data_IF_251582373337
#
_entry.id   IF_251582373337
#
_cell.length_a   1.000
_cell.length_b   1.000
_cell.length_c   1.000
_cell.angle_alpha   90.00
_cell.angle_beta   90.00
_cell.angle_gamma   90.00
#
_symmetry.space_group_name_H-M   'P 1'
#
loop_
_entity.id
_entity.type
_entity.pdbx_description
1 polymer ?
#
# COMPACT_ATOMS: atom_id res chain seq x y z
N UNK A 1 -21.63 -20.48 2.45
CA UNK A 1 -21.77 -19.03 3.01
C UNK A 1 -20.94 -18.09 3.50
N UNK A 2 -20.17 -17.21 2.04
CA UNK A 2 -18.67 -16.87 2.16
C UNK A 2 -19.49 -15.43 3.38
N UNK A 3 -18.83 -15.39 4.18
CA UNK A 3 -19.18 -13.86 5.16
C UNK A 3 -17.98 -13.60 4.96
N UNK A 4 -17.73 -12.76 4.08
CA UNK A 4 -16.30 -11.62 4.26
C UNK A 4 -16.81 -10.74 4.77
N UNK A 5 -16.43 -10.37 5.80
CA UNK A 5 -16.66 -9.12 6.50
C UNK A 5 -15.76 -7.94 5.83
N UNK A 6 -16.70 -6.68 5.60
CA UNK A 6 -16.33 -5.47 4.85
C UNK A 6 -14.65 -5.37 5.38
N UNK A 7 -14.45 -5.48 6.78
CA UNK A 7 -13.21 -5.21 7.10
C UNK A 7 -12.25 -6.48 6.17
N UNK A 8 -12.79 -7.85 5.95
CA UNK A 8 -11.48 -8.40 5.40
C UNK A 8 -11.17 -7.94 3.44
N UNK A 9 -12.48 -7.06 3.15
CA UNK A 9 -12.45 -7.10 1.80
C UNK A 9 -11.40 -6.07 1.31
N UNK A 10 -10.48 -5.25 2.06
CA UNK A 10 -8.89 -4.73 1.76
C UNK A 10 -7.83 -5.75 1.69
N UNK A 11 -8.09 -6.82 2.41
CA UNK A 11 -7.15 -8.22 2.07
C UNK A 11 -6.85 -8.56 0.82
N UNK A 12 -5.59 -8.47 0.35
CA UNK A 12 -5.56 -9.33 -1.19
C UNK A 12 -4.04 -8.18 -1.64
N UNK A 13 -4.21 -8.39 -2.77
CA UNK A 13 -3.47 -7.71 -3.87
C UNK A 13 -4.40 -6.56 -4.61
N UNK A 14 -3.21 -5.51 -4.26
CA UNK A 14 -4.44 -4.19 -4.64
C UNK A 14 -2.98 -3.60 -6.11
N UNK A 15 -3.33 -2.93 -7.25
CA UNK A 15 -2.56 -2.50 -8.17
C UNK A 15 -3.06 -1.24 -8.38
N UNK A 16 -2.20 0.04 -7.84
CA UNK A 16 -2.67 1.19 -8.30
C UNK A 16 -3.41 1.68 -9.41
N UNK A 17 -3.80 2.30 -9.95
CA UNK A 17 -5.03 2.94 -10.57
C UNK A 17 -4.58 3.22 -12.21
N UNK A 18 -3.17 3.59 -12.11
CA UNK A 18 -2.22 3.83 -12.98
C UNK A 18 -1.46 2.84 -13.17
N UNK A 19 -1.50 1.66 -12.46
CA UNK A 19 -0.66 0.48 -13.13
C UNK A 19 0.75 0.87 -12.35
N UNK A 20 0.75 2.23 -11.90
CA UNK A 20 2.42 2.34 -11.23
C UNK A 20 3.02 1.25 -9.95
N UNK A 21 2.12 0.76 -9.34
CA UNK A 21 2.55 0.18 -8.11
C UNK A 21 1.62 -1.01 -8.11
N UNK A 22 2.16 -2.41 -7.22
CA UNK A 22 1.15 -3.36 -6.92
C UNK A 22 1.74 -3.48 -5.73
N UNK A 23 0.69 -3.54 -4.73
CA UNK A 23 0.74 -3.84 -3.26
C UNK A 23 -0.04 -4.98 -2.51
N UNK A 24 0.49 -5.59 -1.95
CA UNK A 24 -0.33 -6.64 -0.72
C UNK A 24 -0.12 -6.31 0.69
N UNK A 25 -1.77 -6.25 0.68
CA UNK A 25 -2.85 -5.66 1.78
C UNK A 25 -2.75 -7.11 2.74
N UNK A 26 -2.33 -6.70 3.90
CA UNK A 26 -2.62 -7.89 4.92
C UNK A 26 -2.84 -7.39 6.18
N UNK A 27 -3.67 -8.17 7.62
CA UNK A 27 -4.02 -7.71 8.38
C UNK A 27 -2.73 -8.27 9.35
N UNK A 28 -2.07 -7.43 10.53
CA UNK A 28 -1.35 -7.57 11.23
C UNK A 28 -1.90 -7.02 12.83
N UNK A 29 -2.71 -8.07 13.36
CA UNK A 29 -3.14 -8.24 14.46
C UNK A 29 -4.69 -7.68 14.63
N UNK A 30 -5.16 -5.87 14.65
CA UNK A 30 -5.83 -5.34 14.71
C UNK A 30 -5.77 -3.94 13.16
N UNK A 31 -4.71 -4.03 13.20
CA UNK A 31 -4.46 -3.24 12.27
C UNK A 31 -4.37 -4.10 10.76
N UNK A 32 -4.21 -3.12 9.59
CA UNK A 32 -4.10 -3.27 8.17
C UNK A 32 -2.43 -2.94 8.14
N UNK A 33 -2.02 -3.29 7.23
CA UNK A 33 -0.54 -3.41 6.69
C UNK A 33 -0.51 -3.67 4.84
N UNK A 34 0.30 -2.62 4.17
CA UNK A 34 0.54 -3.37 2.87
C UNK A 34 1.91 -3.23 2.77
N UNK A 35 2.46 -4.17 1.75
CA UNK A 35 4.22 -4.24 1.29
C UNK A 35 3.43 -4.32 -0.07
N UNK A 36 5.05 -3.27 -0.92
CA UNK A 36 4.52 -3.38 -1.78
C UNK A 36 5.25 -5.03 -2.45
N UNK A 37 4.56 -5.30 -3.37
CA UNK A 37 5.40 -6.61 -4.36
C UNK A 37 5.51 -6.39 -5.54
N UNK A 38 5.36 -5.73 -6.09
CA UNK A 38 5.96 -4.80 -7.45
C UNK A 38 5.50 -3.37 -7.33
N UNK A 39 6.36 -2.96 -8.93
CA UNK A 39 6.05 -1.57 -9.23
C UNK A 39 6.66 -1.83 -10.85
N UNK A 40 6.34 -0.62 -11.74
CA UNK A 40 6.35 0.03 -12.81
C UNK A 40 8.03 0.69 -12.89
N UNK A 41 8.91 0.07 -13.04
CA UNK A 41 10.36 0.78 -13.15
C UNK A 41 10.17 2.27 -14.16
N UNK A 42 9.78 2.33 -15.29
CA UNK A 42 9.19 3.22 -16.02
C UNK A 42 8.23 4.33 -15.51
N UNK A 43 7.44 4.41 -14.59
CA UNK A 43 6.35 5.28 -13.85
C UNK A 43 7.25 5.93 -12.74
N UNK A 44 8.69 5.16 -12.45
CA UNK A 44 9.23 5.57 -11.06
C UNK A 44 10.39 6.16 -11.67
N UNK A 45 11.47 6.00 -11.12
CA UNK A 45 12.91 6.42 -11.34
C UNK A 45 13.62 6.08 -12.27
N UNK A 46 13.13 4.99 -13.30
CA UNK A 46 13.63 4.33 -14.37
C UNK A 46 14.69 3.61 -13.62
N UNK A 47 14.90 3.01 -12.36
CA UNK A 47 15.48 1.80 -11.57
C UNK A 47 14.69 0.87 -11.64
N UNK A 48 15.63 -0.43 -11.53
CA UNK A 48 15.35 -1.97 -11.48
C UNK A 48 14.36 -1.93 -10.29
N UNK A 49 12.95 -2.71 -10.14
CA UNK A 49 12.50 -2.68 -9.15
C UNK A 49 13.22 -3.50 -7.90
N UNK A 50 14.24 -4.28 -8.21
CA UNK A 50 15.06 -5.19 -7.78
C UNK A 50 16.30 -4.40 -6.93
N UNK A 51 16.68 -3.55 -7.31
CA UNK A 51 17.78 -2.50 -6.87
C UNK A 51 17.21 -1.05 -6.80
N UNK A 52 16.24 -0.78 -6.35
CA UNK A 52 15.62 0.29 -6.24
C UNK A 52 15.76 0.44 -4.57
N UNK A 53 16.55 1.28 -3.89
CA UNK A 53 16.62 1.57 -2.63
C UNK A 53 15.94 2.57 -2.62
N UNK A 54 15.85 3.23 -1.13
CA UNK A 54 14.68 4.26 -0.52
C UNK A 54 16.18 5.34 -0.60
N UNK A 55 16.81 5.89 -1.65
CA UNK A 55 17.54 7.08 -1.09
C UNK A 55 16.74 8.41 -1.30
N UNK A 56 15.61 8.57 -0.86
CA UNK A 56 14.73 9.95 -0.73
C UNK A 56 14.30 9.70 0.53
N UNK A 57 14.48 8.65 1.31
CA UNK A 57 14.41 9.17 2.91
C UNK A 57 15.10 9.60 3.60
N UNK A 58 14.45 11.09 4.32
CA UNK A 58 15.12 11.87 5.09
C UNK A 58 15.95 10.92 5.88
N UNK A 59 15.60 9.92 6.49
CA UNK A 59 16.36 9.29 7.42
C UNK A 59 17.75 8.45 6.88
N UNK A 60 18.95 8.55 6.72
CA UNK A 60 19.78 7.62 6.47
C UNK A 60 20.17 6.41 6.22
N UNK A 61 19.58 5.99 7.52
CA UNK A 61 19.40 4.78 8.27
C UNK A 61 18.45 3.75 7.57
N UNK A 62 17.88 4.30 6.79
CA UNK A 62 16.65 4.05 6.18
C UNK A 62 16.74 3.91 4.42
N UNK A 63 17.77 4.93 4.14
CA UNK A 63 18.15 4.79 2.33
C UNK A 63 18.63 3.63 1.79
N UNK A 64 19.28 2.66 2.48
CA UNK A 64 19.41 1.46 2.21
C UNK A 64 18.70 0.24 2.20
N UNK A 65 16.87 0.72 2.61
CA UNK A 65 16.46 -0.45 2.43
C UNK A 65 15.56 -0.30 1.43
N UNK A 66 15.50 -2.09 0.55
CA UNK A 66 14.79 -1.80 -0.30
C UNK A 66 13.56 -1.67 -0.61
N UNK A 67 12.86 -0.74 -1.29
CA UNK A 67 11.63 -0.25 -1.70
C UNK A 67 10.32 -1.76 -1.72
N UNK A 68 11.46 -2.92 -2.78
CA UNK A 68 10.27 -4.10 -2.60
C UNK A 68 10.34 -5.11 -1.49
N UNK A 69 9.22 -4.90 -1.51
CA UNK A 69 8.89 -6.13 0.03
C UNK A 69 8.75 -5.15 1.05
N UNK A 70 8.96 -3.10 1.18
CA UNK A 70 8.72 -2.90 2.49
C UNK A 70 7.23 -2.85 2.41
N UNK A 71 6.68 -2.44 3.69
CA UNK A 71 5.71 -2.17 4.48
C UNK A 71 5.43 -0.18 4.06
N UNK A 72 4.57 -0.33 2.76
CA UNK A 72 4.57 1.31 2.51
C UNK A 72 2.94 1.54 3.20
N UNK A 73 2.27 0.85 3.61
CA UNK A 73 1.24 1.60 4.51
C UNK A 73 0.91 0.66 5.57
N UNK A 74 0.87 1.63 6.74
CA UNK A 74 0.67 1.67 8.12
C UNK A 74 -0.21 2.16 8.83
N UNK A 75 -1.12 1.53 10.07
CA UNK A 75 -1.69 2.11 11.33
C UNK A 75 -3.57 2.15 10.66
N UNK A 76 -3.73 1.48 9.06
CA UNK A 76 -4.94 1.03 8.39
C UNK A 76 -5.86 0.44 9.60
N UNK A 77 -6.81 1.22 10.05
CA UNK A 77 -8.12 0.62 11.36
C UNK A 77 -9.25 0.76 10.30
N UNK A 78 -9.73 0.01 10.45
CA UNK A 78 -11.07 -0.53 9.94
C UNK A 78 -12.72 0.20 11.34
N UNK A 79 -13.05 1.77 10.39
CA UNK A 79 -13.77 1.77 11.56
C UNK A 79 -15.53 1.02 10.73
N UNK A 80 -16.19 0.61 11.83
CA UNK A 80 -17.27 -0.15 12.17
C UNK A 80 -18.51 0.60 11.42
N UNK A 81 -18.63 1.65 12.17
CA UNK A 81 -19.37 2.45 11.86
C UNK A 81 -19.70 3.13 11.09
N UNK A 82 -18.98 3.57 9.92
CA UNK A 82 -18.86 4.04 8.68
C UNK A 82 -18.27 3.13 7.97
N UNK A 83 -18.37 2.09 8.17
CA UNK A 83 -17.49 0.60 7.08
C UNK A 83 -16.62 1.37 6.49
N UNK A 84 -15.73 2.39 6.75
CA UNK A 84 -14.64 2.33 6.07
C UNK A 84 -13.02 2.52 7.19
N UNK A 85 -11.92 2.60 5.96
CA UNK A 85 -10.61 2.49 6.69
C UNK A 85 -10.38 3.80 6.99
N UNK A 86 -9.22 3.93 8.14
CA UNK A 86 -9.22 5.54 8.56
C UNK A 86 -7.84 5.52 9.13
N UNK A 87 -7.20 6.25 9.43
CA UNK A 87 -5.58 6.42 10.04
C UNK A 87 -4.51 5.80 9.31
N UNK A 88 -4.75 5.19 7.94
CA UNK A 88 -3.88 4.56 6.82
C UNK A 88 -2.52 5.54 6.46
N UNK A 89 -1.18 5.08 6.45
CA UNK A 89 -0.46 6.17 6.51
C UNK A 89 0.38 5.38 4.78
N UNK A 90 0.09 5.95 3.74
CA UNK A 90 0.72 5.19 2.92
C UNK A 90 2.30 5.94 2.30
N UNK A 91 3.58 5.41 2.51
CA UNK A 91 4.93 5.91 2.15
C UNK A 91 5.00 5.82 0.55
N UNK A 92 5.22 7.00 -0.16
CA UNK A 92 5.99 6.73 -1.15
C UNK A 92 7.14 6.81 -1.46
N UNK A 93 7.76 5.67 -1.60
CA UNK A 93 9.39 5.93 -1.47
C UNK A 93 9.43 6.57 -3.11
N UNK A 94 8.63 6.60 -3.91
CA UNK A 94 9.50 7.18 -5.44
C UNK A 94 9.70 8.68 -5.28
N UNK A 95 8.43 8.92 -4.59
CA UNK A 95 8.70 10.72 -4.19
C UNK A 95 9.20 10.84 -2.97
N UNK A 96 9.09 10.07 -1.87
CA UNK A 96 9.75 10.35 -0.77
C UNK A 96 8.01 11.13 0.31
N UNK A 97 7.45 10.75 -0.17
CA UNK A 97 6.15 11.61 0.17
C UNK A 97 4.63 10.41 0.95
N UNK A 98 4.59 10.99 2.19
CA UNK A 98 3.70 10.05 2.85
C UNK A 98 2.41 10.96 2.11
N UNK A 99 1.55 9.95 2.34
CA UNK A 99 -0.45 10.64 2.06
C UNK A 99 -0.55 9.66 2.90
N UNK A 100 -1.61 10.38 3.87
CA UNK A 100 -2.70 9.95 4.57
C UNK A 100 -3.94 9.69 4.10
N UNK A 101 -4.11 8.26 4.54
CA UNK A 101 -5.33 7.65 3.61
C UNK A 101 -6.68 8.26 4.66
N UNK A 102 -6.89 9.20 4.64
CA UNK A 102 -8.10 9.64 5.38
C UNK A 102 -9.33 9.60 4.30
N UNK A 103 -10.21 8.51 4.59
CA UNK A 103 -11.21 8.42 3.55
C UNK A 103 -11.55 7.77 2.59
N UNK A 104 -10.89 6.82 2.41
CA UNK A 104 -10.60 5.97 1.38
C UNK A 104 -11.77 4.98 1.65
N UNK A 105 -12.76 5.69 0.63
CA UNK A 105 -14.25 4.58 0.52
C UNK A 105 -14.06 3.48 -0.46
N UNK A 106 -14.72 2.06 -0.48
CA UNK A 106 -14.36 0.92 -1.48
C UNK A 106 -14.43 1.59 -2.50
N UNK A 107 -15.11 2.35 -3.17
CA UNK A 107 -15.02 3.33 -4.90
C UNK A 107 -13.86 3.29 -5.32
N UNK A 108 -12.57 3.24 -4.08
CA UNK A 108 -11.38 3.53 -4.58
C UNK A 108 -10.50 2.67 -4.85
N UNK A 109 -10.69 1.65 -4.03
CA UNK A 109 -10.56 0.21 -4.93
C UNK A 109 -11.03 -0.07 -6.01
N UNK A 110 -10.17 -0.16 -7.32
CA UNK A 110 -11.02 -0.99 -8.35
C UNK A 110 -11.45 -2.26 -7.53
N UNK A 111 -12.86 -2.71 -8.11
CA UNK A 111 -13.32 -4.10 -7.48
C UNK A 111 -12.27 -4.78 -9.16
N UNK A 112 -11.84 -6.38 -8.11
CA UNK A 112 -11.30 -6.99 -8.83
C UNK A 112 -10.37 -7.30 -10.26
N UNK A 113 -9.17 -7.01 -9.75
CA UNK A 113 -7.99 -6.98 -11.29
C UNK A 113 -7.91 -8.64 -10.49
N UNK A 114 -8.62 -9.78 -10.89
CA UNK A 114 -8.45 -10.96 -11.13
C UNK A 114 -7.13 -11.48 -11.96
N UNK A 115 -6.00 -11.66 -11.30
CA UNK A 115 -5.61 -12.10 -12.62
C UNK A 115 -5.20 -13.95 -12.90
#
# INVERSE_FOLDING_TARGET
>A
MNSQTKKDAVLGKWIATDKSVAVQVYRQGNDYQAKVIWFDERLGSGTPMNTRIDTHNPDEKLRSRKVIGMDILNGLSFNNENERWENGKIYDASSGRTWDTSGCEKTQFPPNYSI
#
